data_IF_918126996871
#
_entry.id   IF_918126996871
#
_cell.length_a   1.000
_cell.length_b   1.000
_cell.length_c   1.000
_cell.angle_alpha   90.00
_cell.angle_beta   90.00
_cell.angle_gamma   90.00
#
_symmetry.space_group_name_H-M   'P 1'
#
loop_
_entity.id
_entity.type
_entity.pdbx_description
1 polymer ?
#
# COMPACT_ATOMS: atom_id res chain seq x y z
N UNK A 1 -9.62 2.43 -56.23
CA UNK A 1 -9.90 2.88 -54.97
C UNK A 1 -9.44 1.90 -53.90
N UNK A 2 -8.32 1.66 -53.50
CA UNK A 2 -7.87 0.51 -52.60
C UNK A 2 -7.82 1.07 -50.55
N UNK A 3 -9.05 0.41 -50.39
CA UNK A 3 -8.91 1.25 -49.01
C UNK A 3 -7.94 0.34 -48.12
N UNK A 4 -7.00 0.64 -47.51
CA UNK A 4 -6.12 -0.46 -47.25
C UNK A 4 -6.49 -0.59 -45.66
N UNK A 5 -6.68 -1.57 -45.61
CA UNK A 5 -6.96 -2.03 -44.13
C UNK A 5 -5.98 -1.89 -43.24
N UNK A 6 -5.79 -0.81 -42.65
CA UNK A 6 -5.08 -1.04 -41.31
C UNK A 6 -5.02 -2.10 -39.80
N UNK A 7 -4.31 -2.97 -40.20
CA UNK A 7 -4.39 -4.37 -39.23
C UNK A 7 -3.89 -3.91 -38.00
N UNK A 8 -4.80 -3.23 -37.31
CA UNK A 8 -4.86 -3.15 -35.70
C UNK A 8 -3.96 -4.42 -35.15
N UNK A 9 -3.20 -4.04 -34.47
CA UNK A 9 -1.99 -4.95 -33.90
C UNK A 9 -3.01 -5.55 -32.28
N UNK A 10 -3.63 -6.83 -32.18
CA UNK A 10 -4.47 -7.15 -31.29
C UNK A 10 -4.37 -6.73 -29.53
N UNK A 11 -3.47 -6.05 -29.26
CA UNK A 11 -2.69 -5.53 -28.35
C UNK A 11 -2.77 -4.08 -27.79
N UNK A 12 -3.59 -3.40 -28.00
CA UNK A 12 -3.35 -1.87 -27.93
C UNK A 12 -4.72 -1.56 -28.14
N UNK A 13 -5.62 -1.14 -26.95
CA UNK A 13 -6.88 -0.64 -26.76
C UNK A 13 -6.59 1.10 -27.19
N UNK A 14 -6.83 1.75 -28.25
CA UNK A 14 -6.91 3.19 -28.48
C UNK A 14 -7.74 3.86 -27.89
N UNK A 15 -7.46 5.10 -27.47
CA UNK A 15 -8.44 5.75 -27.08
C UNK A 15 -9.63 6.36 -27.43
N UNK A 16 -9.89 5.76 -29.22
CA UNK A 16 -11.21 6.39 -29.58
C UNK A 16 -11.72 5.38 -29.49
N UNK A 17 -11.18 4.31 -29.39
CA UNK A 17 -11.89 2.62 -29.26
C UNK A 17 -13.03 3.15 -28.49
N UNK A 18 -11.84 3.39 -27.09
CA UNK A 18 -12.86 3.05 -25.67
C UNK A 18 -13.78 4.36 -25.59
N UNK A 19 -13.52 5.62 -26.08
CA UNK A 19 -14.65 6.60 -26.13
C UNK A 19 -16.33 6.04 -27.16
N UNK A 20 -15.27 5.72 -28.39
CA UNK A 20 -16.73 4.93 -28.83
C UNK A 20 -17.74 4.27 -28.11
N UNK A 21 -16.65 2.90 -27.59
CA UNK A 21 -17.22 1.93 -26.46
C UNK A 21 -18.42 2.60 -25.72
N UNK A 22 -18.18 3.62 -25.09
CA UNK A 22 -18.85 4.42 -23.90
C UNK A 22 -20.47 4.19 -24.52
N UNK A 23 -20.67 4.87 -25.93
CA UNK A 23 -22.06 5.15 -25.99
C UNK A 23 -22.58 3.67 -26.28
N UNK A 24 -22.00 2.59 -26.17
CA UNK A 24 -23.41 1.01 -25.94
C UNK A 24 -23.51 1.12 -24.20
N UNK A 25 -23.21 1.63 -23.27
CA UNK A 25 -23.60 1.55 -21.83
C UNK A 25 -24.64 2.71 -21.34
N UNK A 26 -25.45 2.42 -20.89
CA UNK A 26 -26.50 3.09 -20.08
C UNK A 26 -25.04 4.54 -19.03
N UNK A 27 -25.51 5.06 -18.78
CA UNK A 27 -24.82 6.70 -18.27
C UNK A 27 -24.52 5.81 -16.46
N UNK A 28 -24.79 5.23 -15.97
CA UNK A 28 -24.58 4.77 -14.98
C UNK A 28 -23.10 3.74 -15.07
N UNK A 29 -23.75 2.76 -15.94
CA UNK A 29 -22.56 1.69 -16.57
C UNK A 29 -21.22 2.87 -16.77
N UNK A 30 -21.47 3.65 -18.09
CA UNK A 30 -20.47 4.48 -18.59
C UNK A 30 -19.71 5.29 -17.52
N UNK A 31 -19.96 5.29 -16.69
CA UNK A 31 -19.52 6.11 -15.50
C UNK A 31 -18.76 5.37 -15.12
N UNK A 32 -19.05 3.79 -14.62
CA UNK A 32 -18.43 2.55 -14.23
C UNK A 32 -16.72 2.44 -14.93
N UNK A 33 -17.25 2.25 -16.28
CA UNK A 33 -15.91 2.16 -17.30
C UNK A 33 -15.67 2.81 -17.56
N UNK A 34 -15.58 4.42 -17.55
CA UNK A 34 -14.55 5.40 -17.02
C UNK A 34 -13.77 5.31 -15.83
N UNK A 35 -14.24 5.53 -14.29
CA UNK A 35 -13.26 5.10 -13.31
C UNK A 35 -12.38 4.10 -13.80
N UNK A 36 -12.89 3.17 -13.94
CA UNK A 36 -11.74 1.48 -14.41
C UNK A 36 -10.97 2.04 -15.47
N UNK A 37 -11.53 3.18 -16.55
CA UNK A 37 -10.04 2.70 -17.55
C UNK A 37 -9.14 3.46 -17.30
N UNK A 38 -9.79 5.01 -16.09
CA UNK A 38 -8.84 5.99 -14.95
C UNK A 38 -7.70 4.72 -14.08
N UNK A 39 -8.31 3.70 -13.54
CA UNK A 39 -7.55 3.03 -12.57
C UNK A 39 -6.39 2.47 -13.43
N UNK A 40 -7.12 1.64 -14.37
CA UNK A 40 -6.48 0.79 -15.30
C UNK A 40 -5.37 1.72 -15.60
N UNK A 41 -5.42 2.62 -16.10
CA UNK A 41 -4.35 3.61 -16.99
C UNK A 41 -3.61 4.58 -15.81
N UNK A 42 -4.06 4.99 -14.71
CA UNK A 42 -3.27 5.69 -13.82
C UNK A 42 -2.55 4.31 -12.85
N UNK A 43 -3.46 4.43 -11.32
CA UNK A 43 -3.07 3.48 -10.63
C UNK A 43 -1.92 1.99 -10.66
N UNK A 44 -3.36 1.49 -11.53
CA UNK A 44 -2.70 0.43 -12.12
C UNK A 44 -1.50 0.17 -13.46
N UNK A 45 -1.09 1.53 -13.93
CA UNK A 45 0.32 1.40 -14.97
C UNK A 45 -0.01 0.50 -15.85
N UNK A 46 -1.63 0.15 -16.47
CA UNK A 46 -1.78 -0.60 -17.83
C UNK A 46 -1.18 -1.75 -17.31
N UNK A 47 -1.40 -2.58 -16.06
CA UNK A 47 -0.91 -3.97 -15.74
C UNK A 47 -2.55 -4.80 -15.60
N UNK A 48 -2.69 -5.38 -16.77
CA UNK A 48 -3.21 -6.13 -17.35
C UNK A 48 -3.34 -7.32 -16.10
N UNK A 49 -2.21 -8.12 -15.75
CA UNK A 49 -2.72 -9.10 -14.95
C UNK A 49 -2.70 -8.98 -13.44
N UNK A 50 -2.89 -7.34 -13.09
CA UNK A 50 -3.34 -6.83 -11.82
C UNK A 50 -5.12 -6.66 -11.79
N UNK A 51 -5.07 -5.97 -13.41
CA UNK A 51 -6.41 -6.24 -13.46
C UNK A 51 -7.52 -7.25 -13.64
N UNK A 52 -6.84 -8.70 -14.27
CA UNK A 52 -7.55 -9.60 -14.23
C UNK A 52 -7.47 -10.15 -12.79
N UNK A 53 -6.61 -10.08 -11.73
CA UNK A 53 -6.65 -10.55 -10.77
C UNK A 53 -7.59 -10.32 -9.57
N UNK A 54 -7.73 -8.64 -9.98
CA UNK A 54 -8.71 -7.92 -9.45
C UNK A 54 -10.11 -8.32 -9.51
N UNK A 55 -10.48 -8.50 -11.05
CA UNK A 55 -11.57 -9.12 -10.95
C UNK A 55 -12.02 -11.02 -11.56
N UNK A 56 -10.86 -11.53 -11.24
CA UNK A 56 -11.53 -13.05 -11.19
C UNK A 56 -11.07 -13.91 -12.79
N UNK A 57 -11.11 -12.94 -13.57
CA UNK A 57 -11.25 -13.25 -15.02
C UNK A 57 -9.92 -12.66 -16.09
N UNK A 58 -10.08 -13.64 -17.16
CA UNK A 58 -8.95 -13.48 -18.21
C UNK A 58 -9.22 -12.06 -18.92
N UNK A 59 -7.73 -11.26 -19.20
CA UNK A 59 -7.92 -10.26 -20.24
C UNK A 59 -8.87 -10.29 -21.28
N UNK A 60 -8.90 -11.56 -22.23
CA UNK A 60 -9.32 -11.80 -22.97
C UNK A 60 -11.35 -11.27 -22.70
N UNK A 61 -11.54 -11.59 -21.66
CA UNK A 61 -13.12 -11.33 -20.92
C UNK A 61 -13.64 -10.24 -20.71
N UNK A 62 -12.24 -9.59 -20.28
CA UNK A 62 -12.51 -8.12 -19.63
C UNK A 62 -12.03 -6.81 -20.60
N UNK A 63 -11.15 -7.32 -21.50
CA UNK A 63 -10.94 -6.35 -22.74
C UNK A 63 -12.15 -5.83 -23.57
N UNK A 64 -13.03 -6.57 -23.83
CA UNK A 64 -14.15 -5.74 -24.67
C UNK A 64 -14.83 -5.53 -23.58
N UNK A 65 -14.41 -5.33 -22.50
CA UNK A 65 -15.85 -4.08 -21.06
C UNK A 65 -14.94 -2.34 -22.08
N UNK A 66 -13.73 -2.40 -22.28
CA UNK A 66 -13.66 -0.78 -22.63
C UNK A 66 -13.62 -0.72 -23.67
N UNK A 67 -14.29 -1.44 -25.06
CA UNK A 67 -14.56 -1.24 -26.19
C UNK A 67 -16.48 -1.31 -26.51
N UNK A 68 -16.91 -1.62 -25.34
CA UNK A 68 -18.77 -1.59 -25.11
C UNK A 68 -18.90 -2.56 -25.92
N UNK A 69 -18.52 -4.11 -25.80
CA UNK A 69 -18.50 -4.98 -26.66
C UNK A 69 -18.25 -6.37 -25.08
N UNK A 70 -18.67 -6.21 -24.09
CA UNK A 70 -18.85 -6.98 -23.27
C UNK A 70 -20.08 -8.23 -23.32
N UNK A 71 -19.67 -9.38 -23.29
CA UNK A 71 -20.68 -10.57 -22.81
C UNK A 71 -22.05 -10.20 -22.10
N UNK A 72 -23.09 -10.70 -22.49
CA UNK A 72 -24.27 -10.20 -22.09
C UNK A 72 -23.95 -11.36 -20.87
N UNK A 73 -23.33 -12.19 -20.96
CA UNK A 73 -23.50 -13.31 -19.60
C UNK A 73 -22.89 -13.09 -18.46
N UNK A 74 -21.49 -12.07 -18.47
CA UNK A 74 -20.89 -11.69 -17.45
C UNK A 74 -20.94 -10.30 -17.32
N UNK A 75 -21.66 -9.37 -17.98
CA UNK A 75 -21.92 -8.11 -17.60
C UNK A 75 -21.91 -7.65 -16.32
N UNK A 76 -23.67 -8.27 -15.77
CA UNK A 76 -23.41 -7.60 -14.66
C UNK A 76 -22.66 -8.14 -13.58
N UNK A 77 -22.29 -9.76 -13.35
CA UNK A 77 -21.06 -9.54 -12.56
C UNK A 77 -19.77 -8.63 -12.77
N UNK A 78 -19.27 -8.45 -13.50
CA UNK A 78 -18.52 -7.31 -13.78
C UNK A 78 -18.74 -6.26 -13.56
N UNK A 79 -20.29 -5.64 -13.76
CA UNK A 79 -20.90 -4.56 -13.17
C UNK A 79 -20.46 -4.15 -11.42
N UNK A 80 -20.75 -5.44 -10.93
CA UNK A 80 -21.02 -5.79 -9.46
C UNK A 80 -19.37 -5.50 -8.90
N UNK A 81 -18.81 -6.62 -9.83
CA UNK A 81 -16.96 -6.19 -9.44
C UNK A 81 -16.28 -4.84 -9.06
N UNK A 82 -16.76 -4.37 -10.39
CA UNK A 82 -16.44 -2.94 -10.34
C UNK A 82 -16.93 -2.11 -9.43
N UNK A 83 -18.26 -1.81 -9.13
CA UNK A 83 -18.82 -1.50 -7.95
C UNK A 83 -17.72 -1.68 -6.44
N UNK A 84 -17.77 -3.31 -6.26
CA UNK A 84 -16.95 -3.53 -4.89
C UNK A 84 -16.04 -3.04 -5.14
N UNK A 85 -15.23 -3.05 -6.22
CA UNK A 85 -13.57 -2.58 -6.05
C UNK A 85 -13.49 -0.91 -6.07
N UNK A 86 -14.29 -0.38 -6.29
CA UNK A 86 -14.60 1.04 -6.31
C UNK A 86 -14.93 1.42 -4.65
N UNK A 87 -15.75 0.57 -4.23
CA UNK A 87 -16.14 0.91 -2.49
C UNK A 87 -15.13 1.05 -2.07
N UNK A 88 -13.97 -0.56 -2.02
CA UNK A 88 -12.95 -1.14 -1.19
C UNK A 88 -12.15 -0.08 -1.56
N UNK A 89 -11.39 0.42 -2.51
CA UNK A 89 -10.39 1.60 -2.89
C UNK A 89 -11.30 2.80 -2.07
N UNK A 90 -12.11 3.29 -2.35
CA UNK A 90 -12.83 4.38 -1.93
C UNK A 90 -13.14 4.63 0.01
N UNK A 91 -13.24 3.32 0.49
CA UNK A 91 -12.57 3.16 1.65
C UNK A 91 -11.10 2.86 2.04
N UNK A 92 -10.48 3.04 1.14
CA UNK A 92 -9.11 3.41 1.95
C UNK A 92 -8.99 5.06 1.54
N UNK A 93 -8.55 5.69 2.56
CA UNK A 93 -8.83 7.08 3.07
C UNK A 93 -7.45 7.81 2.53
N UNK A 94 -7.93 8.96 1.63
CA UNK A 94 -6.74 10.11 1.74
C UNK A 94 -5.93 9.42 2.70
N UNK A 95 -4.27 9.97 2.34
CA UNK A 95 -2.95 9.88 3.22
C UNK A 95 -3.38 11.07 3.80
N UNK A 96 -3.69 10.88 5.53
CA UNK A 96 -3.39 11.91 6.48
C UNK A 96 -2.18 12.32 6.43
N UNK A 97 -1.02 13.39 5.63
CA UNK A 97 -0.30 13.98 5.45
C UNK A 97 0.14 14.40 6.76
N UNK A 98 0.72 13.32 7.69
CA UNK A 98 1.26 13.94 8.79
C UNK A 98 3.20 14.02 8.32
N UNK A 99 3.98 14.99 9.33
CA UNK A 99 5.24 14.86 9.54
C UNK A 99 5.97 13.31 9.20
N UNK A 100 5.06 12.33 9.77
CA UNK A 100 6.00 10.57 9.88
C UNK A 100 5.23 10.27 8.37
N UNK A 101 4.25 10.77 8.24
CA UNK A 101 4.12 10.04 6.37
C UNK A 101 4.45 10.98 5.55
N UNK A 102 4.82 12.38 5.29
CA UNK A 102 5.85 12.86 4.73
C UNK A 102 7.44 12.25 4.91
N UNK A 103 7.95 12.37 6.08
CA UNK A 103 8.99 11.26 6.02
C UNK A 103 9.19 10.14 5.31
N UNK A 104 8.33 9.46 5.41
CA UNK A 104 8.04 8.31 4.93
C UNK A 104 7.98 8.48 3.15
N UNK A 105 7.05 9.06 2.96
CA UNK A 105 7.10 9.50 1.13
C UNK A 105 8.53 9.84 0.54
N UNK A 106 9.09 11.39 1.43
CA UNK A 106 10.33 11.37 0.92
C UNK A 106 11.66 10.32 0.95
N UNK A 107 11.83 9.68 1.86
CA UNK A 107 12.40 8.43 1.63
C UNK A 107 11.90 7.61 0.56
N UNK A 108 10.79 6.72 0.36
CA UNK A 108 10.40 6.08 -0.46
C UNK A 108 10.72 6.82 -2.28
N UNK A 109 10.53 7.95 -2.04
CA UNK A 109 11.03 8.80 -3.54
C UNK A 109 12.26 8.44 -3.77
N UNK A 110 13.12 8.86 -2.46
CA UNK A 110 14.20 9.11 -2.61
C UNK A 110 14.79 7.64 -3.15
N UNK A 111 14.23 6.18 -2.31
CA UNK A 111 14.56 5.08 -2.71
C UNK A 111 14.09 5.40 -4.54
N UNK A 112 13.07 5.61 -4.75
CA UNK A 112 13.02 5.21 -6.28
C UNK A 112 13.68 6.13 -7.55
N UNK A 113 14.20 7.55 -6.54
CA UNK A 113 14.89 8.48 -8.17
C UNK A 113 16.03 8.23 -7.88
N UNK A 114 17.01 7.71 -6.95
CA UNK A 114 18.18 7.39 -6.75
C UNK A 114 18.68 5.92 -7.03
N UNK A 115 17.47 5.14 -6.56
CA UNK A 115 17.88 3.58 -6.75
C UNK A 115 18.28 3.35 -5.50
N UNK A 116 18.07 4.05 -4.23
CA UNK A 116 18.85 3.50 -3.39
C UNK A 116 18.04 2.54 -2.36
N UNK A 117 19.45 1.92 -1.49
CA UNK A 117 18.43 1.55 -0.20
C UNK A 117 18.13 2.16 1.38
N UNK A 118 16.84 2.16 1.27
CA UNK A 118 16.06 2.92 2.31
C UNK A 118 16.16 2.42 3.93
N UNK A 119 16.10 2.58 5.03
CA UNK A 119 15.53 2.36 6.18
C UNK A 119 14.48 3.20 7.01
N UNK A 120 13.35 2.73 6.98
CA UNK A 120 11.89 3.56 8.12
C UNK A 120 12.01 2.49 9.45
N UNK A 121 12.56 3.02 10.28
CA UNK A 121 11.98 2.28 11.28
C UNK A 121 11.28 3.00 12.24
N UNK A 122 11.00 2.68 13.39
CA UNK A 122 10.02 3.40 14.20
C UNK A 122 8.80 2.53 15.26
N UNK A 123 7.83 2.60 16.13
CA UNK A 123 7.21 1.98 16.73
C UNK A 123 5.62 1.30 16.17
N UNK A 124 5.44 0.06 16.28
CA UNK A 124 3.91 -0.01 16.22
C UNK A 124 2.69 1.16 16.07
N UNK A 125 2.20 1.06 15.03
CA UNK A 125 1.06 2.06 15.09
C UNK A 125 1.23 3.71 14.76
N UNK A 126 2.47 3.55 13.73
CA UNK A 126 2.75 5.37 13.87
C UNK A 126 2.70 5.03 11.92
N UNK A 127 1.70 4.67 11.70
CA UNK A 127 1.49 4.74 10.09
C UNK A 127 2.22 4.21 9.11
N UNK A 128 2.99 3.47 9.41
CA UNK A 128 4.03 3.00 8.73
C UNK A 128 3.69 2.29 7.39
N UNK A 129 3.24 1.20 7.54
CA UNK A 129 2.66 0.08 6.94
C UNK A 129 1.39 0.98 5.79
N UNK A 130 0.45 2.08 6.47
CA UNK A 130 -0.48 2.41 5.58
C UNK A 130 0.36 3.46 4.74
N UNK A 131 1.38 4.75 5.33
CA UNK A 131 2.05 5.47 4.06
C UNK A 131 2.38 4.16 3.15
N UNK A 132 3.63 3.40 3.38
CA UNK A 132 4.09 2.36 2.29
C UNK A 132 3.16 1.68 1.22
N UNK A 133 1.73 1.38 1.65
CA UNK A 133 1.16 0.51 0.46
C UNK A 133 0.21 2.12 -0.10
N UNK A 134 0.19 2.91 0.48
CA UNK A 134 -0.82 4.29 0.00
C UNK A 134 0.08 4.84 -1.08
N UNK A 135 1.74 4.93 -0.69
CA UNK A 135 3.03 5.62 -1.83
C UNK A 135 2.72 4.04 -2.86
N UNK A 136 3.04 3.14 -2.57
CA UNK A 136 2.96 1.70 -3.89
C UNK A 136 1.95 2.20 -4.75
N UNK A 137 0.70 2.46 -4.15
CA UNK A 137 -0.79 2.69 -5.11
C UNK A 137 -0.35 3.84 -5.85
N UNK A 138 -0.15 4.54 -5.39
CA UNK A 138 0.39 6.38 -6.00
C UNK A 138 1.57 5.95 -7.50
N UNK A 139 2.60 5.34 -7.09
CA UNK A 139 3.69 4.79 -7.84
C UNK A 139 3.88 3.90 -8.51
N UNK A 140 2.79 3.01 -8.87
CA UNK A 140 2.37 1.96 -9.27
C UNK A 140 2.27 1.73 -10.48
N UNK A 141 3.45 1.96 -11.10
CA UNK A 141 3.86 2.08 -12.47
C UNK A 141 4.27 0.61 -13.54
N UNK A 142 4.12 -0.43 -12.70
CA UNK A 142 4.55 -1.68 -12.68
C UNK A 142 6.06 -1.72 -12.21
N UNK A 143 6.37 -0.99 -11.32
CA UNK A 143 7.76 -0.65 -10.92
C UNK A 143 8.18 -0.74 -9.85
N UNK A 144 6.82 -0.49 -8.89
CA UNK A 144 7.03 -0.86 -7.55
C UNK A 144 6.44 -1.89 -7.24
N UNK A 145 7.23 -3.10 -6.16
CA UNK A 145 6.96 -4.06 -5.15
C UNK A 145 6.23 -3.67 -4.22
N UNK A 146 5.44 -3.90 -3.63
CA UNK A 146 5.34 -4.53 -2.05
C UNK A 146 4.97 -5.19 -1.28
N UNK A 147 6.08 -5.75 -0.88
CA UNK A 147 5.82 -6.81 0.09
C UNK A 147 6.04 -6.88 0.85
N UNK A 148 4.87 -7.45 2.05
CA UNK A 148 4.52 -7.46 3.22
C UNK A 148 5.03 -9.53 3.72
N UNK A 149 6.41 -9.06 4.43
CA UNK A 149 7.08 -10.24 4.79
C UNK A 149 5.87 -11.05 6.01
N UNK A 150 5.99 -12.28 5.51
CA UNK A 150 5.10 -12.93 6.95
C UNK A 150 5.75 -13.86 7.96
N UNK A 151 5.15 -13.55 9.04
CA UNK A 151 5.97 -13.90 10.13
C UNK A 151 7.22 -15.52 9.85
N UNK A 152 7.96 -15.26 10.69
CA UNK A 152 9.00 -16.67 9.73
C UNK A 152 9.42 -16.99 8.83
N UNK A 153 9.76 -15.77 8.18
CA UNK A 153 9.85 -16.01 6.57
C UNK A 153 11.68 -16.59 6.36
N UNK A 154 11.37 -17.45 5.37
CA UNK A 154 12.84 -17.83 5.18
C UNK A 154 12.97 -17.93 3.73
N UNK A 155 14.82 -18.10 3.28
CA UNK A 155 14.93 -17.27 1.75
C UNK A 155 14.08 -17.78 0.89
N UNK A 156 13.81 -18.69 1.06
CA UNK A 156 12.81 -19.63 0.07
C UNK A 156 11.41 -19.16 -0.62
N UNK A 157 10.57 -18.85 0.95
CA UNK A 157 9.61 -18.10 1.07
C UNK A 157 9.52 -16.70 0.49
N UNK A 158 10.82 -16.07 0.50
CA UNK A 158 10.58 -14.72 0.26
C UNK A 158 10.79 -14.71 -1.07
N UNK A 159 11.54 -15.89 -1.70
CA UNK A 159 12.06 -15.72 -3.28
C UNK A 159 10.55 -16.08 -3.83
N UNK A 160 10.25 -17.12 -3.57
CA UNK A 160 8.65 -17.07 -3.97
C UNK A 160 7.49 -16.26 -3.92
N UNK A 161 7.50 -15.65 -2.81
CA UNK A 161 6.68 -14.52 -3.08
C UNK A 161 6.58 -13.27 -3.65
N UNK A 162 8.26 -13.05 -3.67
CA UNK A 162 8.70 -12.13 -4.45
C UNK A 162 8.68 -12.39 -6.06
N UNK A 163 8.29 -13.82 -6.40
CA UNK A 163 8.05 -14.66 -7.99
C UNK A 163 6.73 -14.11 -8.03
N UNK A 164 6.05 -14.21 -7.58
CA UNK A 164 4.17 -14.10 -7.59
C UNK A 164 4.50 -12.65 -7.87
N UNK A 165 5.22 -12.09 -7.14
CA UNK A 165 5.02 -10.40 -7.34
C UNK A 165 5.09 -9.66 -8.41
N UNK A 166 6.26 -10.54 -8.79
CA UNK A 166 6.60 -10.19 -10.58
C UNK A 166 5.92 -10.78 -11.64
N UNK A 167 5.60 -11.59 -11.22
CA UNK A 167 4.65 -12.54 -12.06
C UNK A 167 5.66 -13.83 -13.14
N UNK A 168 6.60 -14.16 -11.46
CA UNK A 168 7.39 -15.71 -12.79
C UNK A 168 7.28 -16.35 -11.69
N UNK A 169 6.89 -17.89 -12.70
CA UNK A 169 6.57 -19.34 -12.08
C UNK A 169 7.13 -19.43 -11.13
N UNK A 170 6.92 -19.98 -10.16
CA UNK A 170 7.13 -20.17 -8.55
C UNK A 170 7.98 -22.02 -8.73
N UNK A 171 7.52 -22.71 -9.64
CA UNK A 171 7.87 -24.17 -9.74
C UNK A 171 9.45 -24.17 -10.50
N UNK A 172 10.27 -24.03 -9.83
CA UNK A 172 12.11 -24.13 -10.18
C UNK A 172 12.65 -23.95 -8.68
N UNK A 173 14.52 -24.04 -9.09
CA UNK A 173 14.93 -24.48 -7.81
C UNK A 173 14.60 -23.07 -7.48
N UNK A 174 15.53 -22.84 -6.13
CA UNK A 174 15.55 -21.37 -5.56
C UNK A 174 16.58 -20.50 -6.31
N UNK A 175 17.87 -21.12 -6.82
CA UNK A 175 18.54 -20.66 -7.60
C UNK A 175 18.12 -19.70 -9.03
N UNK A 176 17.63 -20.76 -9.60
CA UNK A 176 16.38 -20.27 -10.56
C UNK A 176 15.43 -19.08 -10.60
N UNK A 177 14.86 -19.40 -9.62
CA UNK A 177 14.17 -18.24 -9.00
C UNK A 177 14.60 -16.65 -9.05
N UNK A 178 15.57 -16.70 -8.05
CA UNK A 178 16.53 -15.84 -8.39
C UNK A 178 17.37 -15.20 -8.97
N UNK A 179 17.59 -16.04 -10.34
CA UNK A 179 17.94 -15.50 -11.26
C UNK A 179 16.90 -14.68 -11.82
N UNK A 180 15.95 -15.41 -12.65
CA UNK A 180 14.85 -14.81 -13.03
C UNK A 180 14.11 -13.30 -11.82
N UNK A 181 14.26 -13.74 -10.98
CA UNK A 181 13.70 -11.98 -9.85
C UNK A 181 14.81 -11.01 -10.12
N UNK A 182 15.91 -11.58 -10.76
CA UNK A 182 17.27 -10.28 -11.13
C UNK A 182 16.95 -9.78 -12.29
N UNK A 183 16.77 -10.78 -13.23
CA UNK A 183 16.52 -9.83 -14.44
C UNK A 183 15.12 -8.94 -14.35
N UNK A 184 13.98 -9.90 -14.00
CA UNK A 184 12.75 -8.86 -13.67
C UNK A 184 12.73 -7.83 -12.68
N UNK A 185 14.05 -7.06 -12.01
CA UNK A 185 13.98 -6.55 -11.09
C UNK A 185 14.80 -5.43 -11.55
N UNK A 186 15.83 -5.66 -12.64
CA UNK A 186 16.93 -5.01 -13.04
C UNK A 186 16.12 -3.62 -14.21
N UNK A 187 16.85 -2.53 -13.39
CA UNK A 187 16.34 -0.93 -14.28
C UNK A 187 16.21 -0.21 -13.26
N UNK A 188 16.65 0.78 -13.41
CA UNK A 188 16.39 2.34 -12.74
C UNK A 188 15.24 2.31 -12.36
N UNK A 189 14.39 2.77 -11.41
CA UNK A 189 13.35 3.12 -10.42
C UNK A 189 12.34 2.36 -10.48
N UNK A 190 12.99 0.92 -10.36
CA UNK A 190 12.23 -0.37 -10.01
C UNK A 190 12.15 -0.26 -8.36
N UNK A 191 11.37 -0.48 -7.35
CA UNK A 191 11.09 -0.79 -5.99
C UNK A 191 10.72 -1.63 -5.32
N UNK A 192 11.51 -2.09 -4.53
CA UNK A 192 10.79 -3.10 -3.38
C UNK A 192 10.59 -2.63 -1.94
N UNK A 193 9.35 -2.26 -1.78
CA UNK A 193 9.02 -1.62 -0.89
C UNK A 193 8.73 -3.30 0.14
N UNK A 194 9.75 -3.69 1.42
CA UNK A 194 9.55 -4.57 2.44
C UNK A 194 8.96 -4.33 3.45
N UNK A 195 7.82 -4.32 4.03
CA UNK A 195 7.18 -4.49 5.12
C UNK A 195 7.23 -5.30 6.32
N UNK A 196 7.58 -4.98 7.66
CA UNK A 196 7.71 -5.97 8.50
C UNK A 196 8.94 -7.10 8.32
N UNK A 197 9.60 -5.89 7.79
CA UNK A 197 11.16 -6.70 7.14
C UNK A 197 11.87 -7.36 8.41
N UNK A 198 11.45 -6.93 9.87
CA UNK A 198 12.55 -7.77 11.17
C UNK A 198 11.46 -9.42 10.83
N UNK A 199 10.96 -9.54 10.43
CA UNK A 199 10.38 -11.03 9.79
C UNK A 199 10.95 -11.83 8.97
N UNK A 200 12.51 -11.62 8.37
CA UNK A 200 13.81 -11.66 7.37
C UNK A 200 15.20 -11.53 8.38
N UNK A 201 14.63 -11.09 9.74
CA UNK A 201 15.80 -11.75 10.81
C UNK A 201 16.07 -13.27 11.05
N UNK A 202 17.18 -14.08 11.19
CA UNK A 202 16.64 -15.36 11.86
C UNK A 202 17.12 -15.51 13.17
N UNK A 203 15.86 -16.18 13.86
CA UNK A 203 15.39 -16.28 15.02
C UNK A 203 16.32 -16.96 15.76
N UNK A 204 17.03 -17.94 15.13
CA UNK A 204 18.89 -18.89 15.17
C UNK A 204 19.59 -18.03 15.47
N UNK A 205 19.74 -16.73 15.10
CA UNK A 205 21.29 -15.96 15.62
C UNK A 205 21.80 -16.10 14.84
N UNK A 206 21.81 -16.88 13.63
CA UNK A 206 22.65 -16.78 12.31
C UNK A 206 22.39 -15.73 10.88
N UNK A 207 23.39 -14.76 11.41
CA UNK A 207 23.81 -14.29 10.15
C UNK A 207 23.30 -14.67 8.62
N UNK A 208 22.78 -14.10 8.02
CA UNK A 208 22.28 -14.63 6.40
C UNK A 208 20.83 -14.75 6.32
N UNK A 209 20.32 -15.19 5.20
CA UNK A 209 19.03 -15.94 4.86
C UNK A 209 18.91 -14.70 4.26
N UNK A 210 17.03 -14.45 4.41
CA UNK A 210 15.88 -13.52 3.99
C UNK A 210 15.91 -12.43 3.32
N UNK A 211 16.96 -11.71 4.22
CA UNK A 211 17.36 -10.41 4.36
C UNK A 211 18.52 -10.13 3.66
N UNK A 212 19.47 -11.24 3.40
CA UNK A 212 20.52 -10.65 2.12
C UNK A 212 19.93 -10.66 0.98
N UNK A 213 18.85 -11.33 0.55
CA UNK A 213 18.18 -11.59 -0.70
C UNK A 213 17.92 -9.67 -1.62
N UNK A 214 17.79 -9.18 -0.13
CA UNK A 214 17.26 -7.79 -0.88
C UNK A 214 18.50 -7.08 -1.23
N UNK A 215 19.37 -7.07 -0.27
CA UNK A 215 20.57 -6.79 -0.64
C UNK A 215 21.48 -7.11 -2.14
N UNK A 216 21.59 -8.50 -2.17
CA UNK A 216 21.50 -9.10 -3.48
C UNK A 216 21.13 -8.41 -4.80
N UNK A 217 19.87 -8.28 -4.61
CA UNK A 217 18.84 -7.78 -5.38
C UNK A 217 19.37 -6.46 -5.64
N UNK A 218 19.45 -5.63 -4.59
CA UNK A 218 19.88 -3.83 -4.97
C UNK A 218 21.26 -3.78 -5.60
N UNK A 219 21.95 -4.37 -4.71
CA UNK A 219 23.65 -4.19 -5.26
C UNK A 219 23.99 -5.21 -6.79
N UNK A 220 22.84 -6.07 -7.06
CA UNK A 220 23.17 -6.78 -8.48
C UNK A 220 22.18 -5.67 -9.89
N UNK A 221 21.28 -5.49 -9.35
CA UNK A 221 19.94 -5.04 -10.39
C UNK A 221 19.55 -3.44 -10.22
N UNK A 222 20.73 -2.69 -9.41
CA UNK A 222 20.63 -1.14 -9.02
C UNK A 222 18.99 -0.74 -9.19
N UNK A 223 18.15 -1.87 -8.46
CA UNK A 223 16.49 -0.82 -7.75
C UNK A 223 16.73 -0.82 -6.74
N UNK A 224 15.84 -0.17 -6.25
CA UNK A 224 15.69 0.57 -4.62
C UNK A 224 15.32 -0.17 -3.62
N UNK A 225 15.44 -0.51 -2.58
CA UNK A 225 14.97 -1.17 -1.55
C UNK A 225 14.89 -0.22 -0.34
N UNK A 226 13.29 -0.06 -0.08
CA UNK A 226 12.89 0.22 1.03
C UNK A 226 12.63 -0.77 2.14
N UNK A 227 13.41 -0.97 2.95
CA UNK A 227 12.75 -1.67 4.70
C UNK A 227 12.16 -1.09 5.27
N UNK A 228 11.25 -1.41 5.71
CA UNK A 228 10.49 -1.14 7.21
C UNK A 228 10.36 -1.93 8.28
N UNK A 229 11.05 -1.71 9.86
CA UNK A 229 10.99 -2.40 10.17
C UNK A 229 10.29 -1.79 11.79
N UNK A 230 10.47 -2.22 13.02
CA UNK A 230 9.21 -1.94 14.22
C UNK A 230 11.03 -1.75 14.92
N UNK A 231 11.40 -0.66 15.80
CA UNK A 231 12.23 -0.63 16.64
C UNK A 231 12.76 -1.83 17.56
N UNK A 232 12.22 -2.18 17.95
CA UNK A 232 12.65 -3.74 18.08
C UNK A 232 13.96 -4.50 17.87
N UNK A 233 13.55 -4.37 16.20
CA UNK A 233 14.53 -5.18 15.30
C UNK A 233 15.89 -3.90 14.83
N UNK A 234 15.75 -2.75 14.92
CA UNK A 234 16.67 -1.58 14.68
C UNK A 234 17.79 -2.48 16.13
N UNK A 235 17.43 -2.19 17.38
CA UNK A 235 18.16 -2.79 18.59
C UNK A 235 18.85 -3.66 18.37
N UNK A 236 18.51 -4.93 17.68
CA UNK A 236 19.04 -6.21 17.26
C UNK A 236 19.92 -5.71 16.59
N UNK A 237 19.83 -5.63 15.25
CA UNK A 237 20.55 -4.91 14.34
C UNK A 237 21.52 -4.16 14.78
N UNK A 238 21.89 -3.19 15.78
CA UNK A 238 22.92 -2.42 15.98
C UNK A 238 23.37 -2.87 17.19
N UNK A 239 22.76 -3.87 18.04
CA UNK A 239 23.21 -4.14 19.43
C UNK A 239 23.40 -5.58 19.67
N UNK A 240 22.65 -6.22 18.41
CA UNK A 240 22.48 -7.85 19.07
C UNK A 240 24.04 -8.76 18.85
N UNK A 241 24.19 -9.62 18.66
CA UNK A 241 24.89 -10.51 18.91
C UNK A 241 25.09 -10.64 17.24
N UNK A 242 25.06 -10.49 16.33
CA UNK A 242 25.28 -10.29 14.84
C UNK A 242 25.41 -8.60 14.51
N UNK A 243 25.88 -8.10 15.73
CA UNK A 243 26.08 -6.57 14.96
C UNK A 243 26.98 -6.00 13.82
N UNK A 244 27.95 -6.67 14.00
CA UNK A 244 29.00 -6.80 13.40
C UNK A 244 29.20 -7.14 11.56
N UNK A 245 28.07 -8.36 11.54
CA UNK A 245 27.73 -8.51 10.05
C UNK A 245 26.39 -7.63 9.42
N UNK A 246 25.88 -7.13 10.02
CA UNK A 246 25.06 -5.58 9.87
C UNK A 246 25.63 -4.54 9.20
N UNK A 247 27.00 -4.16 9.86
CA UNK A 247 27.55 -3.51 9.40
C UNK A 247 27.73 -2.91 8.22
N UNK A 248 28.14 -3.95 7.46
CA UNK A 248 28.40 -4.43 5.94
C UNK A 248 26.88 -3.63 5.28
N UNK A 249 25.68 -4.44 6.13
CA UNK A 249 24.63 -4.23 5.15
C UNK A 249 23.95 -2.71 6.11
N UNK A 250 24.26 -1.84 6.42
CA UNK A 250 23.90 -0.80 7.48
C UNK A 250 24.71 0.45 6.70
N UNK A 251 25.69 -0.20 6.33
CA UNK A 251 26.94 0.65 5.10
C UNK A 251 26.17 1.20 3.46
N UNK A 252 24.90 0.38 3.33
CA UNK A 252 24.32 0.58 1.90
C UNK A 252 23.27 1.66 2.69
N UNK A 253 23.42 1.68 3.52
CA UNK A 253 21.90 2.86 3.72
C UNK A 253 22.19 4.31 3.61
N UNK A 254 21.39 4.38 2.60
CA UNK A 254 21.62 5.95 2.24
C UNK A 254 20.67 7.16 3.02
N UNK A 255 19.66 6.56 3.35
CA UNK A 255 18.20 7.63 3.86
C UNK A 255 17.62 6.84 5.05
N UNK A 256 18.30 7.07 6.70
CA UNK A 256 17.58 6.24 7.10
C UNK A 256 16.63 7.08 8.14
N UNK A 257 15.33 6.62 8.27
CA UNK A 257 13.83 7.55 8.95
C UNK A 257 13.95 6.87 10.32
N UNK A 258 13.76 7.30 10.91
CA UNK A 258 13.48 7.20 12.73
C UNK A 258 12.46 7.89 13.06
N UNK A 259 11.30 7.24 13.24
CA UNK A 259 9.81 7.70 13.26
C UNK A 259 10.06 7.76 15.09
N UNK A 260 9.50 9.11 15.85
CA UNK A 260 9.30 9.22 17.33
C UNK A 260 8.74 8.22 18.18
N UNK A 261 8.67 7.42 19.46
CA UNK A 261 8.07 6.82 19.97
C UNK A 261 6.59 7.35 20.16
N UNK A 262 6.65 8.60 20.44
CA UNK A 262 5.24 9.14 20.49
C UNK A 262 5.27 10.12 19.53
N UNK A 263 3.54 10.17 18.82
CA UNK A 263 3.14 11.41 18.19
C UNK A 263 3.16 12.88 18.75
N UNK A 264 3.31 13.60 18.35
CA UNK A 264 3.69 15.23 18.51
C UNK A 264 2.21 15.96 18.51
N UNK A 265 2.38 16.75 19.07
CA UNK A 265 0.80 17.75 19.32
C UNK A 265 0.39 18.19 17.57
N UNK A 266 1.77 18.72 16.94
CA UNK A 266 1.06 18.48 15.53
C UNK A 266 0.91 17.91 14.70
N UNK A 267 1.17 16.88 15.05
CA UNK A 267 0.69 15.41 14.18
C UNK A 267 -0.59 15.12 13.69
N UNK A 268 -0.72 14.98 15.79
CA UNK A 268 -2.22 15.00 16.13
C UNK A 268 -3.11 16.05 15.59
N UNK A 269 -2.85 17.65 15.49
CA UNK A 269 -3.92 17.95 15.13
C UNK A 269 -4.03 17.82 13.25
N UNK A 270 -3.03 17.65 12.77
CA UNK A 270 -3.06 16.93 11.34
C UNK A 270 -3.89 15.91 11.07
N UNK A 271 -3.81 14.89 12.32
CA UNK A 271 -4.79 13.74 11.96
C UNK A 271 -6.33 14.06 12.34
N UNK A 272 -6.63 15.33 13.25
CA UNK A 272 -7.98 15.52 13.50
C UNK A 272 -8.31 16.79 12.67
N UNK A 273 -7.67 17.55 11.97
CA UNK A 273 -7.88 18.20 10.65
C UNK A 273 -8.55 17.22 9.62
N UNK A 274 -8.03 15.81 8.99
CA UNK A 274 -8.43 15.55 8.10
C UNK A 274 -10.11 14.72 8.67
N UNK A 275 -10.57 14.72 9.95
CA UNK A 275 -11.53 14.34 9.96
C UNK A 275 -12.71 15.91 10.00
N UNK A 276 -12.19 17.13 11.12
CA UNK A 276 -13.13 18.31 11.49
C UNK A 276 -12.76 19.25 10.71
N UNK A 277 -13.76 18.95 9.18
CA UNK A 277 -13.37 20.04 8.50
C UNK A 277 -13.40 21.73 8.67
N UNK A 278 -14.76 21.99 10.02
CA UNK A 278 -15.06 23.08 10.57
C UNK A 278 -13.70 23.73 11.74
N UNK A 279 -12.33 23.11 11.57
CA UNK A 279 -11.79 23.56 13.06
C UNK A 279 -11.29 22.79 14.04
N UNK A 280 -10.18 22.83 14.32
CA UNK A 280 -9.85 21.87 15.77
C UNK A 280 -9.41 22.93 16.53
N UNK A 281 -9.99 22.45 18.23
CA UNK A 281 -9.91 23.18 19.10
C UNK A 281 -8.73 22.62 19.68
N UNK A 282 -8.03 23.01 20.53
CA UNK A 282 -6.69 22.96 21.51
C UNK A 282 -7.13 22.15 22.62
N UNK A 283 -8.49 22.33 23.10
CA UNK A 283 -9.13 21.08 23.80
C UNK A 283 -9.12 19.35 23.39
N UNK A 284 -9.39 19.24 21.62
CA UNK A 284 -9.96 18.30 21.53
C UNK A 284 -8.44 17.69 20.94
N UNK A 285 -7.39 18.89 20.52
CA UNK A 285 -6.03 18.06 20.30
C UNK A 285 -5.55 17.70 21.65
N UNK A 286 -5.40 18.35 22.63
CA UNK A 286 -4.93 17.77 24.14
C UNK A 286 -5.92 16.25 24.11
N UNK A 287 -7.09 16.12 24.25
CA UNK A 287 -8.27 15.21 24.75
C UNK A 287 -7.27 13.90 23.29
N UNK A 288 -7.25 14.09 22.03
CA UNK A 288 -6.95 13.05 21.66
C UNK A 288 -4.93 12.85 21.77
N UNK A 289 -4.30 13.80 22.13
CA UNK A 289 -2.90 13.46 22.44
C UNK A 289 -2.97 12.44 23.29
N UNK A 290 -3.69 12.21 24.43
CA UNK A 290 -4.06 11.91 25.77
C UNK A 290 -4.41 10.43 25.37
N UNK A 291 -5.32 10.63 24.35
CA UNK A 291 -5.69 9.32 23.73
C UNK A 291 -4.43 8.70 23.06
N UNK A 292 -4.11 9.18 21.88
CA UNK A 292 -2.61 8.32 21.36
C UNK A 292 -1.46 8.09 22.04
N UNK A 293 -1.11 8.46 23.55
CA UNK A 293 -0.32 8.36 23.93
C UNK A 293 -0.05 7.86 25.18
N UNK A 294 -1.77 7.44 25.35
CA UNK A 294 -2.01 6.31 26.72
C UNK A 294 -1.07 4.77 26.52
N UNK A 295 -1.56 4.52 27.87
CA UNK A 295 -0.45 3.32 27.50
C UNK A 295 -1.31 2.15 26.51
N UNK A 296 -2.37 1.79 26.51
CA UNK A 296 -3.23 1.18 25.50
C UNK A 296 -3.43 1.77 24.26
N UNK A 297 -2.76 3.24 24.13
CA UNK A 297 -3.65 4.33 22.82
C UNK A 297 -2.00 4.29 22.07
N UNK A 298 -2.22 3.95 20.73
CA UNK A 298 -1.53 4.40 19.68
C UNK A 298 -2.14 5.27 18.92
N UNK A 299 -1.76 5.95 17.66
CA UNK A 299 -1.98 6.54 16.60
C UNK A 299 -3.21 5.89 15.93
N UNK A 300 -2.70 5.06 15.40
CA UNK A 300 -3.34 3.86 15.05
C UNK A 300 -5.09 3.37 15.66
N UNK A 301 -4.85 4.25 16.99
CA UNK A 301 -6.42 3.36 17.96
C UNK A 301 -7.38 5.28 17.91
N UNK A 302 -6.12 6.18 17.66
CA UNK A 302 -6.98 7.25 17.74
C UNK A 302 -7.84 7.22 16.38
N UNK A 303 -7.37 6.91 14.83
CA UNK A 303 -7.34 6.34 13.70
C UNK A 303 -8.81 6.00 13.56
N UNK A 304 -8.49 4.63 14.50
CA UNK A 304 -10.03 3.40 14.39
C UNK A 304 -11.12 4.55 14.93
N UNK A 305 -11.04 5.07 16.48
CA UNK A 305 -11.51 5.76 17.22
C UNK A 305 -12.59 7.08 16.11
N UNK A 306 -11.59 7.59 15.82
CA UNK A 306 -12.22 8.50 14.44
C UNK A 306 -13.21 8.00 13.10
N UNK A 307 -12.45 7.21 12.96
CA UNK A 307 -13.48 6.64 11.46
C UNK A 307 -14.68 6.12 12.23
N UNK A 308 -14.83 5.07 13.50
CA UNK A 308 -15.98 4.23 13.77
C UNK A 308 -17.07 6.01 14.18
N UNK A 309 -16.54 7.08 14.92
CA UNK A 309 -16.86 8.63 15.24
C UNK A 309 -18.15 8.93 13.61
N UNK A 310 -17.16 9.08 13.09
CA UNK A 310 -17.00 9.74 11.81
C UNK A 310 -17.78 8.73 11.22
N UNK A 311 -18.01 7.40 11.04
CA UNK A 311 -19.28 6.85 10.24
C UNK A 311 -21.12 6.92 11.30
N UNK A 312 -20.69 6.82 12.51
CA UNK A 312 -21.83 7.08 13.25
C UNK A 312 -22.51 8.75 12.65
N UNK A 313 -22.10 9.10 12.78
CA UNK A 313 -21.82 10.98 12.33
C UNK A 313 -22.68 10.54 11.17
N UNK A 314 -22.17 10.06 10.31
CA UNK A 314 -22.50 9.95 8.83
C UNK A 314 -24.13 9.30 8.46
N UNK A 315 -24.28 8.19 9.68
CA UNK A 315 -25.77 6.98 9.34
C UNK A 315 -25.99 8.61 9.91
N UNK A 316 -26.21 9.54 10.78
CA UNK A 316 -27.12 10.14 11.64
C UNK A 316 -27.75 11.89 10.85
N UNK A 317 -26.64 11.42 9.53
CA UNK A 317 -26.90 12.82 8.13
C UNK A 317 -25.82 14.10 8.58
N UNK A 318 -25.07 13.52 9.53
CA UNK A 318 -24.01 15.07 10.07
C UNK A 318 -22.78 14.68 10.27
N UNK A 319 -22.12 16.16 10.30
CA UNK A 319 -20.86 16.04 10.34
C UNK A 319 -20.16 15.51 11.53
N UNK A 320 -19.16 14.73 11.96
CA UNK A 320 -18.37 14.69 13.32
C UNK A 320 -18.44 15.21 14.42
N UNK A 321 -18.27 15.13 15.82
CA UNK A 321 -18.28 16.32 16.50
C UNK A 321 -17.31 15.74 17.51
N UNK A 322 -16.99 16.73 18.61
CA UNK A 322 -15.57 16.23 19.15
C UNK A 322 -16.36 15.23 20.23
N UNK A 323 -17.48 15.24 20.76
CA UNK A 323 -18.80 14.31 21.59
C UNK A 323 -18.99 13.47 21.11
N UNK A 324 -18.82 12.54 19.65
CA UNK A 324 -18.93 11.68 19.19
C UNK A 324 -17.40 10.94 19.20
N UNK A 325 -16.21 11.17 19.36
CA UNK A 325 -15.15 10.90 19.16
C UNK A 325 -14.88 10.18 20.65
N UNK A 326 -15.22 11.56 21.86
CA UNK A 326 -15.27 11.37 23.44
C UNK A 326 -15.97 9.93 24.00
N UNK A 327 -17.40 10.02 22.93
CA UNK A 327 -18.26 8.97 23.27
C UNK A 327 -17.33 7.16 22.83
N UNK A 328 -16.97 7.65 21.79
CA UNK A 328 -16.25 6.61 21.36
C UNK A 328 -14.99 5.75 21.97
N UNK A 329 -14.23 7.02 22.67
CA UNK A 329 -13.04 6.38 23.43
C UNK A 329 -13.58 6.11 24.62
N UNK A 330 -14.71 6.29 24.82
CA UNK A 330 -15.66 5.89 26.42
C UNK A 330 -16.15 4.75 26.22
N UNK A 331 -16.91 4.12 25.23
CA UNK A 331 -17.30 3.11 24.95
C UNK A 331 -15.86 1.74 24.74
N UNK A 332 -14.92 2.26 23.59
CA UNK A 332 -14.16 1.29 23.67
C UNK A 332 -13.54 0.73 25.11
N UNK A 333 -13.46 1.69 26.11
CA UNK A 333 -12.42 1.48 27.27
C UNK A 333 -13.19 0.72 28.40
N UNK A 334 -14.81 1.03 28.44
CA UNK A 334 -15.55 0.23 29.21
C UNK A 334 -16.13 -0.63 28.87
N UNK A 335 -14.72 -1.93 27.76
CA UNK A 335 -15.33 -3.26 27.88
C UNK A 335 -16.39 -3.52 26.96
N UNK A 336 -16.59 -3.21 26.10
CA UNK A 336 -17.58 -3.41 24.53
C UNK A 336 -19.09 -3.71 24.96
N UNK A 337 -19.82 -3.07 25.13
CA UNK A 337 -21.17 -2.36 25.55
C UNK A 337 -21.39 -1.41 24.10
N UNK A 338 -21.86 -1.88 22.96
CA UNK A 338 -22.29 -1.20 21.71
C UNK A 338 -23.37 -0.15 22.14
N UNK A 339 -23.27 1.29 21.65
CA UNK A 339 -24.27 2.56 22.06
C UNK A 339 -25.67 2.09 21.47
N UNK A 340 -25.53 1.49 20.80
CA UNK A 340 -27.03 1.19 19.93
C UNK A 340 -28.13 0.23 20.61
N UNK A 341 -27.35 0.00 22.33
CA UNK A 341 -27.71 -1.15 23.23
C UNK A 341 -28.77 -0.85 23.94
N UNK A 342 -28.66 1.26 23.88
CA UNK A 342 -29.27 1.75 25.03
C UNK A 342 -30.94 2.69 24.89
#
# INVERSE_FOLDING_TARGET
>A
MTIKSTSLHPHNLSFDAYKAGLENYSKAEAEHVEWLWGYYNGPLGKDKAALCKEFGMEWEQLRPLFSGRIAASIRAETFEAITALRRRLAKSKPLVRTIVAERIVQALDYCRDYSAMVFVTGPTGRGKTYTAEWWAGENNHGRTKYYRVPSDCSRRTAVKDLCRLFGIPTTGSTPDMEEALREKALGPRNVIIVDEAGNLLSKSGKPGGAIELFRDLHDMTGCGVALIFTDVYLAEIKRGRNADYFEQFLGRLEFPVEIPQKPRRDEVRQVLAAFFTDGVSEELVSYALGVATARDGKLRTLFKDLFRAEELAKNDGRKITADDLKLFVKWRKSAGAWPEDR
#
